data_IF_432411375625
#
_entry.id   IF_432411375625
#
_cell.length_a   1.000
_cell.length_b   1.000
_cell.length_c   1.000
_cell.angle_alpha   90.00
_cell.angle_beta   90.00
_cell.angle_gamma   90.00
#
_symmetry.space_group_name_H-M   'P 1'
#
loop_
_entity.id
_entity.type
_entity.pdbx_description
1 polymer ?
#
# COMPACT_ATOMS: atom_id res chain seq x y z
N UNK A 1 8.86 -24.76 -47.33
CA UNK A 1 8.95 -23.01 -47.17
C UNK A 1 8.03 -22.44 -46.18
N UNK A 2 6.73 -22.72 -46.03
CA UNK A 2 5.96 -21.89 -45.48
C UNK A 2 6.16 -22.36 -44.33
N UNK A 3 6.05 -23.15 -43.60
CA UNK A 3 5.96 -24.10 -42.18
C UNK A 3 7.02 -23.20 -41.38
N UNK A 4 8.34 -23.24 -42.00
CA UNK A 4 9.23 -22.32 -41.11
C UNK A 4 8.98 -21.06 -41.01
N UNK A 5 8.64 -20.25 -42.12
CA UNK A 5 8.43 -19.32 -42.24
C UNK A 5 7.49 -18.43 -40.58
N UNK A 6 5.91 -19.40 -41.05
CA UNK A 6 4.88 -19.55 -39.94
C UNK A 6 5.41 -19.60 -38.17
N UNK A 7 6.74 -21.07 -38.03
CA UNK A 7 7.04 -20.88 -36.79
C UNK A 7 8.20 -19.96 -36.59
N UNK A 8 8.42 -19.01 -37.28
CA UNK A 8 9.52 -18.21 -37.08
C UNK A 8 8.78 -16.71 -36.48
N UNK A 9 7.38 -15.99 -37.03
CA UNK A 9 6.72 -15.33 -36.84
C UNK A 9 6.35 -15.61 -35.54
N UNK A 10 5.64 -16.98 -34.82
CA UNK A 10 5.34 -17.12 -33.63
C UNK A 10 6.10 -17.10 -32.22
N UNK A 11 7.73 -17.51 -32.73
CA UNK A 11 8.51 -17.61 -31.87
C UNK A 11 9.07 -16.40 -31.44
N UNK A 12 9.44 -14.91 -33.14
CA UNK A 12 9.48 -13.42 -32.21
C UNK A 12 8.18 -12.87 -32.02
N UNK A 13 6.80 -13.44 -31.76
CA UNK A 13 5.97 -13.01 -31.10
C UNK A 13 5.53 -12.92 -29.27
N UNK A 14 6.56 -14.18 -29.07
CA UNK A 14 6.56 -15.22 -27.93
C UNK A 14 7.38 -14.27 -27.11
N UNK A 15 8.82 -13.74 -27.73
CA UNK A 15 9.65 -12.98 -26.73
C UNK A 15 9.85 -11.69 -26.91
N UNK A 16 8.65 -10.94 -27.42
CA UNK A 16 8.67 -9.73 -26.97
C UNK A 16 7.68 -9.50 -26.15
N UNK A 17 7.49 -10.21 -25.05
CA UNK A 17 6.83 -10.39 -23.67
C UNK A 17 7.47 -10.45 -22.90
N UNK A 18 8.69 -10.80 -22.58
CA UNK A 18 9.67 -10.96 -21.53
C UNK A 18 10.50 -9.71 -20.74
N UNK A 19 9.93 -8.33 -20.78
CA UNK A 19 10.49 -7.31 -19.77
C UNK A 19 10.13 -7.26 -18.61
N UNK A 20 11.90 -8.40 -18.25
CA UNK A 20 12.06 -8.50 -16.72
C UNK A 20 12.02 -6.87 -16.19
N UNK A 21 10.86 -6.62 -15.49
CA UNK A 21 10.76 -5.23 -14.97
C UNK A 21 11.64 -5.56 -13.68
N UNK A 22 13.09 -5.00 -13.83
CA UNK A 22 13.95 -4.85 -12.47
C UNK A 22 13.30 -3.67 -11.86
N UNK A 23 13.21 -3.99 -10.47
CA UNK A 23 12.78 -2.58 -9.63
C UNK A 23 13.69 -1.97 -9.65
N UNK A 24 13.81 -0.75 -10.46
CA UNK A 24 14.80 0.44 -10.09
C UNK A 24 14.71 0.71 -9.03
N UNK A 25 15.64 1.07 -7.92
CA UNK A 25 15.76 0.87 -6.16
C UNK A 25 16.47 2.18 -6.96
N UNK A 26 15.64 3.31 -6.80
CA UNK A 26 16.35 4.93 -6.52
C UNK A 26 16.66 5.14 -5.24
N UNK A 27 18.62 5.07 -5.13
CA UNK A 27 19.16 5.80 -4.55
C UNK A 27 18.61 7.15 -4.54
N UNK A 28 17.49 7.57 -3.59
CA UNK A 28 17.09 9.12 -2.84
C UNK A 28 18.67 9.88 -2.08
N UNK A 29 19.44 10.08 -2.31
CA UNK A 29 20.17 10.75 -1.21
C UNK A 29 19.67 11.63 -0.44
N UNK A 30 19.90 11.23 0.72
CA UNK A 30 19.24 12.04 2.06
C UNK A 30 19.66 12.81 2.00
N UNK A 31 18.63 14.10 1.77
CA UNK A 31 18.76 15.36 1.84
C UNK A 31 18.67 15.77 3.43
N UNK A 32 19.88 17.14 4.02
CA UNK A 32 19.24 17.25 5.64
C UNK A 32 18.14 17.90 5.62
N UNK A 33 17.02 17.82 6.28
CA UNK A 33 15.94 18.38 6.76
C UNK A 33 16.15 19.44 7.86
N UNK A 34 16.53 21.03 7.17
CA UNK A 34 16.56 21.72 8.74
C UNK A 34 15.53 22.03 9.62
N UNK A 35 14.57 22.12 8.50
CA UNK A 35 13.25 22.95 9.24
C UNK A 35 12.18 21.68 9.54
N UNK A 36 11.61 21.55 10.10
CA UNK A 36 9.76 20.74 10.62
C UNK A 36 9.22 20.82 8.85
N UNK A 37 8.91 22.19 8.00
CA UNK A 37 8.41 22.28 6.74
C UNK A 37 8.99 21.37 5.66
N UNK A 38 10.12 21.17 5.72
CA UNK A 38 10.74 20.30 4.54
C UNK A 38 10.53 19.23 5.24
N UNK A 39 10.78 18.71 6.90
CA UNK A 39 9.95 17.61 7.34
C UNK A 39 8.76 16.90 6.79
N UNK A 40 7.63 17.76 6.75
CA UNK A 40 6.30 17.23 6.73
C UNK A 40 6.32 17.29 5.19
N UNK A 41 7.03 18.07 4.44
CA UNK A 41 6.87 18.15 2.95
C UNK A 41 7.75 16.27 2.48
N UNK A 42 8.30 16.32 2.91
CA UNK A 42 9.25 14.36 2.82
C UNK A 42 8.08 13.66 3.01
N UNK A 43 7.28 14.04 3.96
CA UNK A 43 6.40 13.18 4.08
C UNK A 43 5.09 12.51 2.97
N UNK A 44 5.28 13.85 2.09
CA UNK A 44 4.13 13.35 0.90
C UNK A 44 5.00 12.91 -0.03
N UNK A 45 4.31 11.84 -1.05
CA UNK A 45 4.51 11.31 -1.93
C UNK A 45 5.75 10.05 -1.77
N UNK A 46 5.26 9.13 -0.54
CA UNK A 46 6.95 8.67 0.04
C UNK A 46 6.69 7.22 -1.03
N UNK A 47 7.88 6.51 -1.97
CA UNK A 47 7.98 5.09 -2.07
C UNK A 47 7.37 4.30 -0.71
N UNK A 48 6.54 3.26 -0.80
CA UNK A 48 5.90 2.46 0.40
C UNK A 48 7.51 1.72 0.63
N UNK A 49 7.51 1.70 2.15
CA UNK A 49 8.82 0.83 2.47
C UNK A 49 8.78 -0.27 2.64
N UNK A 50 9.75 -0.87 3.06
CA UNK A 50 10.05 -2.62 2.76
C UNK A 50 8.93 -3.14 3.70
N UNK A 51 9.00 -2.60 5.08
CA UNK A 51 8.32 -2.86 6.47
C UNK A 51 6.95 -2.45 5.90
N UNK A 52 6.42 -1.93 5.30
CA UNK A 52 4.96 -1.69 4.54
C UNK A 52 4.33 -2.60 3.96
N UNK A 53 5.51 -2.91 3.08
CA UNK A 53 4.94 -3.93 1.83
C UNK A 53 5.11 -5.49 2.60
N UNK A 54 5.53 -6.04 3.59
CA UNK A 54 5.60 -6.90 4.12
C UNK A 54 4.13 -6.87 4.67
N UNK A 55 4.24 -5.69 5.44
CA UNK A 55 2.92 -5.66 6.14
C UNK A 55 1.33 -5.73 5.44
N UNK A 56 1.28 -5.26 3.95
CA UNK A 56 0.40 -5.18 3.06
C UNK A 56 0.46 -6.86 2.92
N UNK A 57 1.35 -7.38 2.86
CA UNK A 57 0.90 -9.10 2.15
C UNK A 57 0.61 -9.86 3.09
N UNK A 58 1.22 -9.39 4.38
CA UNK A 58 0.81 -10.31 5.64
C UNK A 58 -1.10 -9.89 5.59
N UNK A 59 -1.71 -8.48 6.06
CA UNK A 59 -2.59 -8.16 5.84
C UNK A 59 -3.63 -8.99 4.86
N UNK A 60 -3.34 -8.79 3.02
CA UNK A 60 -3.93 -9.66 2.43
C UNK A 60 -3.82 -11.22 2.22
N UNK A 61 -2.83 -12.20 2.95
CA UNK A 61 -3.05 -13.08 3.13
C UNK A 61 -3.57 -13.47 4.56
N UNK A 62 -3.89 -12.63 5.50
CA UNK A 62 -5.07 -12.38 6.62
C UNK A 62 -6.35 -12.86 6.04
N UNK A 63 -6.53 -11.76 4.98
CA UNK A 63 -7.96 -11.81 4.12
C UNK A 63 -8.44 -12.64 3.56
N UNK A 64 -7.23 -13.20 2.75
CA UNK A 64 -7.88 -14.88 1.97
C UNK A 64 -7.65 -16.00 2.87
N UNK A 65 -7.27 -16.06 3.92
CA UNK A 65 -7.56 -16.95 5.15
C UNK A 65 -9.06 -16.47 5.90
N UNK A 66 -9.28 -15.51 5.78
CA UNK A 66 -10.40 -15.16 6.29
C UNK A 66 -11.90 -15.51 5.41
N UNK A 67 -11.27 -15.22 4.24
CA UNK A 67 -12.38 -15.92 2.54
C UNK A 67 -12.70 -17.26 2.56
N UNK A 68 -11.24 -17.93 3.08
CA UNK A 68 -11.64 -19.44 2.41
C UNK A 68 -11.77 -20.66 3.70
N UNK A 69 -11.62 -19.64 5.12
CA UNK A 69 -12.25 -20.65 6.47
C UNK A 69 -13.79 -20.26 6.81
N UNK A 70 -14.52 -20.89 6.13
CA UNK A 70 -15.79 -21.02 6.68
C UNK A 70 -16.09 -20.77 8.26
N UNK A 71 -17.06 -19.19 8.30
CA UNK A 71 -17.53 -18.59 9.71
C UNK A 71 -17.54 -19.65 10.57
N UNK A 72 -16.69 -20.64 11.34
CA UNK A 72 -17.09 -21.56 12.17
C UNK A 72 -16.13 -21.82 13.32
N UNK A 73 -14.95 -21.33 13.06
CA UNK A 73 -14.16 -20.62 14.26
C UNK A 73 -13.39 -19.26 13.81
N UNK A 74 -14.69 -18.30 13.86
CA UNK A 74 -14.42 -17.12 14.07
C UNK A 74 -14.71 -16.83 15.70
N UNK A 75 -13.36 -16.63 16.30
CA UNK A 75 -13.74 -16.16 17.95
C UNK A 75 -13.86 -14.52 18.05
N UNK A 76 -15.06 -14.62 18.06
CA UNK A 76 -16.19 -13.27 17.98
C UNK A 76 -15.32 -12.35 19.02
N UNK A 77 -14.48 -11.15 18.44
CA UNK A 77 -14.29 -10.07 19.15
C UNK A 77 -15.33 -9.56 20.25
N UNK A 78 -15.28 -9.94 21.79
CA UNK A 78 -16.16 -8.81 22.55
C UNK A 78 -15.47 -7.97 23.16
N UNK A 79 -16.27 -6.52 22.31
CA UNK A 79 -15.89 -5.45 22.33
C UNK A 79 -16.27 -4.62 23.59
N UNK A 80 -15.62 -4.81 24.51
CA UNK A 80 -15.64 -4.12 25.81
C UNK A 80 -15.47 -2.62 25.74
N UNK A 81 -16.29 -2.10 24.84
CA UNK A 81 -16.80 -0.60 25.13
C UNK A 81 -17.51 0.01 25.02
N UNK A 82 -17.90 0.94 26.45
CA UNK A 82 -19.68 1.33 26.44
C UNK A 82 -19.67 1.93 25.65
N UNK A 83 -20.90 3.03 25.78
CA UNK A 83 -21.39 3.73 24.51
C UNK A 83 -20.81 4.76 25.03
N UNK A 84 -19.66 5.06 24.16
CA UNK A 84 -18.56 6.38 23.58
C UNK A 84 -19.59 6.95 22.81
N UNK A 85 -20.48 8.12 23.42
CA UNK A 85 -20.94 9.37 22.48
C UNK A 85 -19.73 10.09 22.09
N UNK A 86 -19.46 9.57 20.53
CA UNK A 86 -18.73 10.46 19.82
C UNK A 86 -19.15 11.83 19.60
N UNK A 87 -18.99 12.69 20.72
CA UNK A 87 -19.04 14.00 20.36
C UNK A 87 -18.04 14.43 19.29
N UNK A 88 -18.92 14.67 18.20
CA UNK A 88 -18.73 15.81 16.89
C UNK A 88 -17.80 16.73 16.96
N UNK A 89 -16.76 16.95 17.13
CA UNK A 89 -15.52 17.58 17.49
C UNK A 89 -15.50 18.69 15.89
N UNK A 90 -16.06 19.80 16.07
CA UNK A 90 -15.43 21.03 14.78
C UNK A 90 -13.80 20.85 14.71
N UNK A 91 -13.07 19.83 14.31
CA UNK A 91 -11.90 19.72 13.80
C UNK A 91 -11.79 20.62 12.88
N UNK A 92 -10.96 21.57 12.48
CA UNK A 92 -10.37 22.02 11.44
C UNK A 92 -8.96 21.18 11.05
N UNK A 93 -9.22 20.74 9.78
CA UNK A 93 -7.11 20.44 9.99
C UNK A 93 -6.64 21.23 9.41
N UNK A 94 -5.54 21.05 9.97
CA UNK A 94 -4.38 21.83 9.63
C UNK A 94 -4.07 21.92 8.14
N UNK A 95 -3.40 22.55 7.25
CA UNK A 95 -3.04 22.80 6.18
C UNK A 95 -1.91 21.56 5.79
N UNK A 96 -1.03 20.62 6.62
CA UNK A 96 -0.75 19.75 6.25
C UNK A 96 -0.91 18.85 6.45
N UNK A 97 -1.98 18.35 7.09
CA UNK A 97 -3.13 17.02 7.47
C UNK A 97 -3.85 16.92 6.31
N UNK A 98 -4.36 18.20 5.33
CA UNK A 98 -5.17 17.80 4.15
C UNK A 98 -3.81 17.38 3.22
N UNK A 99 -2.86 17.89 2.93
CA UNK A 99 -1.61 17.37 2.34
C UNK A 99 -1.46 16.32 2.40
N UNK A 100 -1.11 15.60 3.83
CA UNK A 100 -1.02 14.10 4.15
C UNK A 100 -1.82 13.25 3.87
N UNK A 101 -3.54 13.61 4.68
CA UNK A 101 -4.30 13.14 3.91
C UNK A 101 -4.83 12.69 2.62
N UNK A 102 -4.55 13.41 1.61
CA UNK A 102 -4.85 13.38 0.20
C UNK A 102 -3.56 12.96 -0.47
N UNK A 103 -2.48 12.34 0.24
CA UNK A 103 -1.14 11.39 -0.34
C UNK A 103 -1.80 10.29 -0.92
N UNK A 104 -1.71 9.30 -1.67
CA UNK A 104 -2.27 8.28 -2.48
C UNK A 104 -1.28 6.84 -1.31
N UNK A 105 -0.20 7.41 -0.92
CA UNK A 105 0.48 6.26 -0.29
C UNK A 105 0.26 6.10 1.34
N UNK A 106 -0.62 7.68 1.74
CA UNK A 106 -1.10 7.41 3.02
C UNK A 106 -1.69 6.31 3.50
N UNK A 107 -1.52 6.11 5.21
CA UNK A 107 -2.07 4.56 5.57
C UNK A 107 -2.62 4.89 6.83
N UNK A 108 -3.78 5.04 6.98
CA UNK A 108 -4.74 5.48 7.89
C UNK A 108 -4.89 4.77 8.83
N UNK A 109 -4.36 4.89 10.19
CA UNK A 109 -4.68 3.78 11.37
C UNK A 109 -5.37 3.85 12.46
N UNK A 110 -6.54 3.16 12.66
CA UNK A 110 -7.34 2.88 13.84
C UNK A 110 -7.39 2.06 14.30
N UNK A 111 -7.42 2.32 15.86
CA UNK A 111 -7.50 1.89 16.79
C UNK A 111 -8.85 0.54 16.76
N UNK A 112 -8.55 -0.21 17.34
CA UNK A 112 -9.68 -1.26 17.83
C UNK A 112 -10.88 -0.38 18.29
N UNK A 113 -12.50 -0.29 18.10
CA UNK A 113 -13.23 -0.18 18.83
C UNK A 113 -14.25 -0.91 19.64
#
# INVERSE_FOLDING_TARGET
>A
MNVIKWAMVTAILLCTGCSSTEPQVRYIDKKPLVSDHELMMSLLDRPITTDQRIMLAFANYQTELQHTLDTTTFVRPISITGTSSSKQSNYIPNYYQTLIANDINATVIRGPE
#
